data_IF_152492792034
#
_entry.id   IF_152492792034
#
_cell.length_a   1.000
_cell.length_b   1.000
_cell.length_c   1.000
_cell.angle_alpha   90.00
_cell.angle_beta   90.00
_cell.angle_gamma   90.00
#
_symmetry.space_group_name_H-M   'P 1'
#
loop_
_entity.id
_entity.type
_entity.pdbx_description
1 polymer ?
#
# COMPACT_ATOMS: atom_id res chain seq x y z
N UNK A 1 -1.76 13.41 -17.44
CA UNK A 1 -2.59 12.58 -17.59
C UNK A 1 -2.61 11.38 -18.84
N UNK A 2 -2.59 11.07 -19.34
CA UNK A 2 -2.25 9.60 -20.02
C UNK A 2 -3.13 10.26 -21.15
N UNK A 3 -4.36 10.36 -20.81
CA UNK A 3 -5.42 10.64 -22.02
C UNK A 3 -5.48 11.96 -22.60
N UNK A 4 -4.51 13.22 -21.85
CA UNK A 4 -4.53 14.09 -22.47
C UNK A 4 -3.47 14.21 -23.64
N UNK A 5 -2.97 13.31 -24.63
CA UNK A 5 -1.88 13.25 -25.15
C UNK A 5 -2.99 12.46 -26.90
N UNK A 6 -2.58 12.65 -27.92
CA UNK A 6 -2.94 12.23 -29.28
C UNK A 6 -1.76 11.32 -29.71
N UNK A 7 -2.48 9.87 -30.16
CA UNK A 7 -1.54 9.01 -30.48
C UNK A 7 -1.82 8.13 -31.87
N UNK A 8 -1.02 7.94 -32.20
CA UNK A 8 -1.16 7.23 -33.85
C UNK A 8 -2.32 5.75 -33.81
N UNK A 9 -2.14 4.94 -32.43
CA UNK A 9 -2.53 4.03 -32.66
C UNK A 9 -3.93 3.90 -31.22
N UNK A 10 -5.03 3.18 -31.80
CA UNK A 10 -6.08 2.98 -30.66
C UNK A 10 -5.50 2.84 -29.45
N UNK A 11 -6.01 3.44 -28.29
CA UNK A 11 -6.29 3.66 -27.33
C UNK A 11 -6.72 2.67 -26.22
N UNK A 12 -6.91 1.62 -26.31
CA UNK A 12 -7.74 1.25 -24.66
C UNK A 12 -7.12 2.19 -23.45
N UNK A 13 -8.06 1.82 -22.59
CA UNK A 13 -8.29 2.08 -20.73
C UNK A 13 -8.63 1.08 -19.90
N UNK A 14 -7.88 0.92 -19.10
CA UNK A 14 -7.92 -0.02 -17.85
C UNK A 14 -8.29 1.14 -16.84
N UNK A 15 -9.97 0.21 -15.79
CA UNK A 15 -9.32 1.18 -14.61
C UNK A 15 -10.41 0.61 -13.38
N UNK A 16 -10.48 1.39 -12.35
CA UNK A 16 -11.63 0.83 -11.55
C UNK A 16 -12.97 1.66 -12.05
N UNK A 17 -14.35 0.90 -11.94
CA UNK A 17 -15.80 1.46 -12.33
C UNK A 17 -16.50 1.30 -11.38
N UNK A 18 -16.69 1.38 -10.56
CA UNK A 18 -16.92 1.03 -9.27
C UNK A 18 -18.17 2.38 -8.55
N UNK A 19 -19.04 2.49 -7.90
CA UNK A 19 -19.93 3.48 -7.35
C UNK A 19 -19.10 4.76 -7.36
N UNK A 20 -19.49 6.03 -7.70
CA UNK A 20 -19.70 7.25 -8.02
C UNK A 20 -20.41 8.15 -7.47
N UNK A 21 -19.52 9.09 -6.41
CA UNK A 21 -20.25 10.29 -5.54
C UNK A 21 -19.91 11.68 -6.65
N UNK A 22 -20.63 12.04 -5.66
CA UNK A 22 -20.12 13.70 -6.03
C UNK A 22 -18.63 14.05 -6.15
N UNK A 23 -18.73 14.58 -7.14
CA UNK A 23 -17.08 15.17 -7.14
C UNK A 23 -15.86 15.61 -6.02
N UNK A 24 -15.15 15.08 -5.17
CA UNK A 24 -14.41 15.41 -3.97
C UNK A 24 -12.98 15.95 -4.61
N UNK A 25 -11.91 16.68 -3.84
CA UNK A 25 -10.47 16.84 -3.94
C UNK A 25 -10.09 15.44 -3.66
N UNK A 26 -8.81 15.17 -4.02
CA UNK A 26 -7.93 14.57 -3.12
C UNK A 26 -7.05 15.10 -2.13
N UNK A 27 -6.64 14.35 -1.14
CA UNK A 27 -5.82 14.83 -0.23
C UNK A 27 -5.12 15.80 -0.47
N UNK A 28 -4.75 16.84 0.00
CA UNK A 28 -4.13 18.07 -0.47
C UNK A 28 -2.20 17.41 -0.85
N UNK A 29 -1.69 16.42 -0.26
CA UNK A 29 -0.69 16.01 -0.71
C UNK A 29 -0.59 15.17 -1.73
N UNK A 30 -1.47 14.78 -2.88
CA UNK A 30 -1.69 14.29 -3.57
C UNK A 30 -1.36 14.77 -5.08
N UNK A 31 -0.37 14.66 -5.78
CA UNK A 31 0.66 15.12 -7.10
C UNK A 31 -0.02 14.95 -7.89
N UNK A 32 0.07 15.85 -9.53
CA UNK A 32 -0.15 15.87 -10.55
C UNK A 32 -1.66 15.73 -10.41
N UNK A 33 -2.92 16.30 -9.97
CA UNK A 33 -3.84 16.75 -9.59
C UNK A 33 -4.58 18.29 -10.92
N UNK A 34 -3.55 18.52 -11.50
CA UNK A 34 -3.94 19.84 -11.96
C UNK A 34 -4.12 18.95 -13.69
N UNK A 35 -5.77 19.89 -14.02
CA UNK A 35 -6.43 19.40 -15.16
C UNK A 35 -5.49 20.08 -16.92
N UNK A 36 -4.84 18.94 -17.42
CA UNK A 36 -3.84 19.08 -18.69
C UNK A 36 -4.26 20.03 -19.91
N UNK A 37 -5.94 20.29 -19.59
CA UNK A 37 -5.99 21.07 -20.46
C UNK A 37 -6.26 22.67 -20.05
N UNK A 38 -6.70 22.82 -18.82
CA UNK A 38 -7.34 23.99 -18.17
C UNK A 38 -6.08 24.88 -17.05
N UNK A 39 -5.37 23.90 -16.33
CA UNK A 39 -4.53 23.69 -15.48
C UNK A 39 -5.35 24.49 -14.01
N UNK A 40 -6.75 24.28 -14.02
CA UNK A 40 -8.18 23.77 -12.60
C UNK A 40 -7.13 22.38 -12.07
N UNK A 41 -7.58 22.54 -10.51
CA UNK A 41 -7.44 21.40 -9.93
C UNK A 41 -8.22 20.45 -10.18
N UNK A 42 -8.22 19.10 -10.32
CA UNK A 42 -9.26 18.08 -10.79
C UNK A 42 -9.74 17.55 -9.51
N UNK A 43 -10.94 17.23 -9.67
CA UNK A 43 -11.93 16.59 -8.57
C UNK A 43 -11.64 15.03 -9.33
N UNK A 44 -12.29 14.27 -8.18
CA UNK A 44 -12.94 13.07 -8.25
C UNK A 44 -14.21 12.68 -7.47
N UNK A 45 -14.85 11.74 -9.00
CA UNK A 45 -16.06 11.06 -8.45
C UNK A 45 -15.74 9.74 -7.72
N UNK A 46 -14.49 9.59 -8.13
CA UNK A 46 -14.31 8.16 -7.18
C UNK A 46 -12.54 8.58 -7.16
N UNK A 47 -12.21 8.23 -6.02
CA UNK A 47 -10.56 8.14 -5.96
C UNK A 47 -10.26 6.99 -5.28
N UNK A 48 -9.57 6.12 -6.19
CA UNK A 48 -8.54 4.84 -5.39
C UNK A 48 -7.48 5.16 -4.76
N UNK A 49 -6.58 5.34 -5.23
CA UNK A 49 -5.22 5.82 -4.53
C UNK A 49 -4.64 7.42 -5.27
N UNK A 50 -3.39 7.71 -5.06
CA UNK A 50 -3.33 8.70 -5.20
C UNK A 50 -3.83 10.02 -6.73
N UNK A 51 -3.94 9.80 -7.37
CA UNK A 51 -4.16 10.64 -8.41
C UNK A 51 -5.29 9.78 -9.44
N UNK A 52 -5.11 8.37 -9.06
CA UNK A 52 -6.64 7.88 -9.78
C UNK A 52 -7.20 7.37 -9.23
N UNK A 53 -8.18 7.54 -10.37
CA UNK A 53 -9.57 7.40 -10.34
C UNK A 53 -10.62 8.08 -11.49
N UNK A 54 -12.10 7.79 -10.93
CA UNK A 54 -12.66 8.95 -12.25
C UNK A 54 -12.73 10.10 -11.60
N UNK A 55 -11.69 11.08 -12.43
CA UNK A 55 -11.24 12.19 -12.46
C UNK A 55 -12.18 13.17 -13.71
N UNK A 56 -12.47 14.40 -13.04
CA UNK A 56 -13.30 15.23 -13.62
C UNK A 56 -12.70 16.78 -13.32
N UNK A 57 -12.25 17.47 -14.45
CA UNK A 57 -12.55 19.38 -14.56
C UNK A 57 -13.51 19.49 -14.53
N UNK A 58 -14.55 20.35 -13.18
CA UNK A 58 -15.65 20.72 -13.39
C UNK A 58 -15.55 22.43 -14.49
N UNK A 59 -14.40 22.75 -14.70
CA UNK A 59 -14.24 23.97 -15.21
C UNK A 59 -14.06 23.70 -16.99
N UNK A 60 -13.55 22.68 -17.60
CA UNK A 60 -13.36 22.57 -19.29
C UNK A 60 -14.18 21.34 -19.30
N UNK A 61 -14.71 20.31 -18.38
CA UNK A 61 -15.07 19.77 -18.37
C UNK A 61 -14.40 18.12 -19.03
N UNK A 62 -12.95 18.38 -19.21
CA UNK A 62 -12.05 16.96 -19.12
C UNK A 62 -12.26 16.26 -18.33
N UNK A 63 -12.32 14.88 -18.26
CA UNK A 63 -12.72 14.13 -17.47
C UNK A 63 -12.27 12.25 -17.87
N UNK A 64 -12.21 11.73 -16.87
CA UNK A 64 -11.67 10.43 -17.12
C UNK A 64 -12.50 9.57 -18.74
N UNK A 65 -11.42 9.25 -19.55
CA UNK A 65 -12.38 8.26 -20.78
C UNK A 65 -13.08 7.29 -20.50
N UNK A 66 -13.80 6.32 -20.97
CA UNK A 66 -14.33 5.18 -21.80
C UNK A 66 -13.67 4.03 -21.06
N UNK A 67 -13.75 3.40 -20.11
CA UNK A 67 -12.65 2.07 -20.19
C UNK A 67 -13.17 1.13 -20.71
N UNK A 68 -12.22 0.04 -21.21
CA UNK A 68 -12.64 -0.62 -22.22
C UNK A 68 -12.18 -2.69 -21.38
N UNK A 69 -11.71 -2.19 -20.01
CA UNK A 69 -11.87 -3.43 -19.18
C UNK A 69 -11.58 -2.53 -17.89
N UNK A 70 -12.77 -2.91 -16.96
CA UNK A 70 -12.95 -2.26 -15.84
C UNK A 70 -13.14 -3.35 -14.50
N UNK A 71 -12.30 -2.53 -13.38
CA UNK A 71 -13.22 -3.70 -12.13
C UNK A 71 -14.20 -3.08 -11.89
N UNK A 72 -15.40 -4.00 -11.87
CA UNK A 72 -16.85 -3.57 -11.62
C UNK A 72 -16.73 -3.29 -10.75
N UNK A 73 -16.81 -4.48 -9.77
CA UNK A 73 -16.75 -4.53 -7.95
C UNK A 73 -15.47 -4.64 -7.18
N UNK A 74 -15.11 -4.14 -6.01
CA UNK A 74 -14.59 -4.62 -4.94
C UNK A 74 -15.55 -4.95 -4.20
N UNK A 75 -15.63 -6.68 -4.30
CA UNK A 75 -15.79 -7.42 -3.62
C UNK A 75 -15.84 -7.57 -2.20
N UNK A 76 -14.57 -7.75 -1.55
CA UNK A 76 -13.88 -7.87 -0.87
C UNK A 76 -12.50 -7.59 -0.64
N UNK A 77 -11.94 -6.65 0.44
CA UNK A 77 -10.57 -6.15 0.53
C UNK A 77 -10.18 -6.14 2.17
N UNK A 78 -9.14 -6.85 2.30
CA UNK A 78 -8.92 -6.99 3.48
C UNK A 78 -7.19 -6.89 3.11
N UNK A 79 -6.41 -6.54 4.50
CA UNK A 79 -5.38 -6.56 5.10
C UNK A 79 -4.35 -7.67 4.23
N UNK A 80 -4.99 -8.84 4.13
CA UNK A 80 -4.37 -10.06 3.10
C UNK A 80 -4.92 -10.21 2.21
N UNK A 81 -5.62 -9.59 1.82
CA UNK A 81 -6.35 -10.46 1.12
C UNK A 81 -7.62 -9.93 -0.50
N UNK A 82 -7.64 -9.34 -1.68
CA UNK A 82 -8.63 -9.01 -2.00
C UNK A 82 -9.55 -9.84 -3.05
N UNK A 83 -10.66 -9.19 -3.40
CA UNK A 83 -11.69 -10.09 -4.40
C UNK A 83 -12.04 -9.01 -4.82
N UNK A 84 -12.43 -8.88 -6.35
CA UNK A 84 -13.01 -8.28 -7.57
C UNK A 84 -13.17 -8.88 -8.31
N UNK A 85 -14.15 -7.76 -9.28
CA UNK A 85 -14.81 -8.58 -10.94
C UNK A 85 -14.39 -7.89 -11.55
N UNK A 86 -13.99 -8.07 -12.78
CA UNK A 86 -13.38 -7.51 -14.22
C UNK A 86 -14.47 -8.21 -15.40
N UNK A 87 -15.27 -7.16 -15.87
CA UNK A 87 -16.00 -8.10 -17.36
C UNK A 87 -16.62 -9.16 -16.69
N UNK A 88 -17.76 -9.42 -15.49
CA UNK A 88 -18.17 -10.57 -14.82
C UNK A 88 -17.83 -11.75 -14.62
N UNK A 89 -16.33 -11.59 -14.60
CA UNK A 89 -15.20 -12.83 -13.93
C UNK A 89 -14.69 -12.44 -12.15
N UNK A 90 -14.80 -13.47 -11.22
CA UNK A 90 -14.09 -12.76 -10.24
C UNK A 90 -12.51 -13.15 -10.24
N UNK A 91 -12.00 -12.42 -9.34
CA UNK A 91 -10.63 -12.55 -9.43
C UNK A 91 -10.59 -12.43 -7.80
N UNK A 92 -9.22 -13.32 -7.26
CA UNK A 92 -8.44 -12.95 -5.92
C UNK A 92 -7.43 -13.27 -5.85
N UNK A 93 -6.61 -12.13 -5.21
CA UNK A 93 -5.37 -12.16 -4.97
C UNK A 93 -5.16 -11.80 -3.64
N UNK A 94 -4.15 -12.89 -3.23
CA UNK A 94 -3.08 -13.69 -1.92
C UNK A 94 -2.83 -12.27 -0.95
N UNK A 95 -2.87 -10.98 -1.84
CA UNK A 95 -2.18 -10.04 -1.24
C UNK A 95 -2.89 -9.17 -0.63
N UNK A 96 -2.91 -8.12 0.36
CA UNK A 96 -3.81 -6.86 0.62
C UNK A 96 -2.64 -5.53 -0.48
N UNK A 97 -3.80 -4.49 -0.13
CA UNK A 97 -3.51 -3.33 -0.70
C UNK A 97 -4.40 -2.91 -1.90
N UNK A 98 -4.54 -2.05 -1.72
CA UNK A 98 -5.72 -1.77 -3.21
C UNK A 98 -4.70 -1.38 -4.44
N UNK A 99 -3.54 -0.80 -4.22
CA UNK A 99 -2.78 -0.87 -5.44
C UNK A 99 -2.43 -1.94 -6.23
N UNK A 100 -2.52 -3.52 -5.31
CA UNK A 100 -2.07 -4.43 -6.29
C UNK A 100 -2.81 -5.15 -7.10
N UNK A 101 -4.46 -4.20 -6.79
CA UNK A 101 -5.70 -4.53 -8.03
C UNK A 101 -5.36 -3.96 -9.25
N UNK A 102 -4.76 -3.04 -9.56
CA UNK A 102 -4.58 -2.41 -10.48
C UNK A 102 -3.23 -3.40 -11.36
N UNK A 103 -2.21 -3.46 -10.99
CA UNK A 103 -1.36 -4.97 -11.71
C UNK A 103 -1.86 -5.91 -11.96
N UNK A 104 -3.05 -6.44 -11.54
CA UNK A 104 -3.56 -7.92 -11.39
C UNK A 104 -4.61 -7.27 -12.80
N UNK A 105 -5.60 -6.12 -12.63
CA UNK A 105 -6.37 -5.22 -13.62
C UNK A 105 -5.51 -5.30 -15.19
N UNK A 106 -4.13 -4.97 -14.91
CA UNK A 106 -3.24 -4.65 -16.32
C UNK A 106 -3.11 -5.97 -16.86
N UNK A 107 -2.68 -6.86 -15.66
CA UNK A 107 -2.40 -8.07 -16.67
C UNK A 107 -4.01 -8.73 -16.97
N UNK A 108 -4.77 -8.86 -16.76
CA UNK A 108 -6.72 -9.12 -17.03
C UNK A 108 -6.68 -8.32 -18.65
N UNK A 109 -6.35 -7.16 -18.50
CA UNK A 109 -6.61 -6.35 -19.70
C UNK A 109 -5.54 -6.36 -21.14
N UNK A 110 -4.36 -6.88 -20.47
CA UNK A 110 -3.52 -7.21 -21.70
C UNK A 110 -3.63 -8.84 -22.50
N UNK A 111 -3.86 -9.68 -21.73
CA UNK A 111 -4.70 -10.71 -21.63
C UNK A 111 -5.97 -10.83 -22.65
N UNK A 112 -6.88 -10.25 -22.03
CA UNK A 112 -8.40 -9.69 -22.74
C UNK A 112 -7.77 -9.20 -24.21
N UNK A 113 -7.04 -7.73 -24.44
CA UNK A 113 -6.58 -7.09 -25.78
C UNK A 113 -5.72 -8.77 -26.46
N UNK A 114 -5.55 -9.46 -26.35
CA UNK A 114 -5.16 -11.08 -26.93
C UNK A 114 -6.24 -11.83 -27.03
N UNK A 115 -7.25 -11.73 -26.90
CA UNK A 115 -8.60 -12.81 -26.72
C UNK A 115 -8.30 -13.40 -25.75
N UNK A 116 -7.63 -13.38 -25.15
CA UNK A 116 -7.95 -14.93 -23.75
C UNK A 116 -9.02 -15.00 -23.34
N UNK A 117 -9.24 -15.82 -22.88
CA UNK A 117 -10.91 -16.07 -22.59
C UNK A 117 -10.69 -15.87 -20.72
N UNK A 118 -11.87 -14.94 -20.22
CA UNK A 118 -11.85 -14.87 -18.74
C UNK A 118 -11.44 -15.92 -18.08
N UNK A 119 -11.84 -17.00 -18.14
CA UNK A 119 -11.92 -18.55 -17.08
C UNK A 119 -10.39 -19.00 -17.13
N UNK A 120 -9.53 -18.97 -18.82
CA UNK A 120 -8.80 -19.42 -18.92
C UNK A 120 -7.79 -17.95 -18.16
N UNK A 121 -7.18 -16.96 -18.04
CA UNK A 121 -7.33 -15.77 -17.38
C UNK A 121 -7.11 -15.95 -16.00
N UNK A 122 -8.65 -16.29 -15.53
CA UNK A 122 -8.68 -17.27 -14.20
C UNK A 122 -7.75 -18.24 -13.80
N UNK A 123 -8.01 -18.93 -14.35
CA UNK A 123 -6.67 -20.18 -14.27
C UNK A 123 -5.44 -19.72 -14.05
N UNK A 124 -4.82 -18.79 -15.00
CA UNK A 124 -3.72 -18.69 -14.96
C UNK A 124 -3.44 -17.66 -13.39
N UNK A 125 -4.32 -17.04 -13.02
CA UNK A 125 -4.42 -16.20 -11.76
C UNK A 125 -4.41 -16.79 -10.40
N UNK A 126 -4.92 -17.94 -10.42
CA UNK A 126 -5.71 -18.68 -9.25
C UNK A 126 -4.12 -19.64 -9.36
N UNK A 127 -3.17 -19.83 -10.37
CA UNK A 127 -1.99 -21.02 -10.62
C UNK A 127 -0.88 -20.24 -10.00
N UNK A 128 -1.16 -18.67 -10.26
CA UNK A 128 0.00 -17.49 -9.66
C UNK A 128 0.19 -17.81 -7.96
N UNK A 129 1.29 -17.93 -7.58
CA UNK A 129 1.47 -17.97 -6.42
C UNK A 129 1.57 -17.00 -5.87
N UNK A 130 1.68 -16.52 -4.48
CA UNK A 130 1.84 -15.41 -4.17
C UNK A 130 3.80 -15.03 -4.36
N UNK A 131 3.78 -14.16 -4.97
CA UNK A 131 4.92 -13.40 -5.17
C UNK A 131 5.62 -13.06 -4.02
N UNK A 132 7.30 -13.96 -3.68
CA UNK A 132 7.60 -13.73 -2.50
C UNK A 132 8.09 -12.20 -2.24
N UNK A 133 7.76 -11.79 -1.05
CA UNK A 133 9.22 -10.38 -0.76
C UNK A 133 7.98 -9.24 -0.35
N UNK A 134 6.26 -9.21 -0.69
CA UNK A 134 5.66 -8.01 -0.51
C UNK A 134 5.08 -7.88 1.03
N UNK A 135 4.73 -8.97 1.20
CA UNK A 135 3.90 -9.08 2.57
C UNK A 135 4.77 -10.22 3.19
N UNK A 136 5.46 -10.64 4.17
CA UNK A 136 6.01 -11.56 4.69
C UNK A 136 5.35 -12.18 6.21
N UNK A 137 4.64 -12.47 6.85
CA UNK A 137 3.88 -13.44 7.87
C UNK A 137 4.77 -14.01 8.62
N UNK A 138 5.21 -13.93 9.70
CA UNK A 138 5.80 -14.93 10.58
C UNK A 138 5.77 -14.92 12.14
N UNK A 139 6.57 -15.77 12.98
CA UNK A 139 6.10 -15.71 14.23
C UNK A 139 7.34 -15.42 15.14
N UNK A 140 7.27 -14.50 15.68
CA UNK A 140 7.89 -14.09 17.02
C UNK A 140 7.94 -14.77 17.99
N UNK A 141 7.99 -15.54 18.69
CA UNK A 141 7.17 -16.24 19.89
C UNK A 141 5.77 -16.57 19.45
N UNK A 142 5.09 -16.51 20.30
CA UNK A 142 3.75 -16.66 20.07
C UNK A 142 3.29 -15.83 19.32
N UNK A 143 4.09 -14.94 18.66
CA UNK A 143 3.22 -13.04 18.37
C UNK A 143 3.22 -13.49 16.81
N UNK A 144 1.91 -13.26 15.70
CA UNK A 144 1.84 -13.05 14.59
C UNK A 144 2.47 -12.02 13.97
N UNK A 145 3.35 -11.72 13.13
CA UNK A 145 3.98 -10.56 12.96
C UNK A 145 3.75 -10.25 11.17
N UNK A 146 3.68 -9.59 10.46
CA UNK A 146 3.59 -8.96 9.29
C UNK A 146 4.69 -7.88 8.73
N UNK A 147 5.58 -8.14 8.07
CA UNK A 147 6.60 -7.04 7.72
C UNK A 147 6.18 -6.48 6.03
N UNK A 148 6.05 -5.75 5.94
CA UNK A 148 5.65 -4.72 5.07
C UNK A 148 6.56 -3.58 4.75
N UNK A 149 7.23 -3.39 3.23
CA UNK A 149 7.97 -2.51 2.65
C UNK A 149 7.39 -1.20 2.40
N UNK A 150 7.85 -0.38 3.06
CA UNK A 150 7.80 1.44 2.42
C UNK A 150 8.34 2.01 1.90
N UNK A 151 8.62 2.62 0.81
CA UNK A 151 9.32 3.40 -0.04
C UNK A 151 9.21 4.62 -0.20
N UNK A 152 7.84 5.58 -0.16
CA UNK A 152 7.68 6.85 -0.93
C UNK A 152 6.26 6.94 0.53
N UNK A 153 6.21 8.56 0.01
CA UNK A 153 4.60 9.23 0.67
C UNK A 153 3.45 8.01 -0.05
N UNK A 154 3.29 7.62 -1.02
CA UNK A 154 2.05 7.36 -1.56
C UNK A 154 2.23 5.69 -1.26
N UNK A 155 3.10 4.90 -1.25
CA UNK A 155 3.75 3.51 -0.62
C UNK A 155 2.98 3.60 0.41
N UNK A 156 3.81 4.58 1.66
CA UNK A 156 3.26 4.31 3.23
C UNK A 156 1.90 4.34 3.27
N UNK A 157 1.25 5.36 2.59
CA UNK A 157 -0.06 5.56 2.99
C UNK A 157 -1.22 4.67 2.77
N UNK A 158 -0.68 3.59 1.61
CA UNK A 158 -1.37 2.40 0.91
C UNK A 158 -1.06 1.50 1.80
N UNK A 159 0.27 0.74 2.78
CA UNK A 159 0.88 0.50 3.68
C UNK A 159 -0.39 0.63 4.89
N UNK A 160 -0.01 1.79 5.39
CA UNK A 160 -1.43 2.32 6.07
C UNK A 160 -2.59 2.15 5.87
N UNK A 161 -3.45 2.24 4.93
CA UNK A 161 -4.52 2.14 4.33
C UNK A 161 -4.79 0.87 4.79
N UNK A 162 -4.20 -0.25 4.44
CA UNK A 162 -4.02 -1.77 4.22
C UNK A 162 -4.09 -2.29 5.47
N UNK A 163 -3.03 -1.85 6.86
CA UNK A 163 -3.09 -2.78 7.94
C UNK A 163 -4.04 -1.53 9.00
N UNK A 164 -4.69 -0.61 8.37
CA UNK A 164 -6.39 -0.40 8.98
C UNK A 164 -7.73 -1.10 8.60
N UNK A 165 -7.32 -2.04 7.50
CA UNK A 165 -8.36 -3.24 7.68
C UNK A 165 -8.04 -4.30 8.44
N UNK A 166 -7.25 -4.52 9.22
CA UNK A 166 -6.89 -5.68 9.87
C UNK A 166 -8.11 -5.94 11.63
N UNK A 167 -8.78 -6.99 11.89
CA UNK A 167 -9.99 -6.83 12.33
C UNK A 167 -9.82 -7.12 13.67
N UNK A 168 -8.29 -6.82 14.35
CA UNK A 168 -7.93 -6.94 15.55
C UNK A 168 -6.23 -5.46 15.71
N UNK A 169 -6.10 -6.12 17.18
CA UNK A 169 -5.68 -4.95 17.85
C UNK A 169 -4.07 -5.75 17.32
N UNK A 170 -3.35 -4.85 17.22
CA UNK A 170 -1.81 -4.85 16.51
C UNK A 170 -1.31 -3.95 17.61
N UNK A 171 0.17 -4.22 17.54
CA UNK A 171 1.48 -3.13 17.54
C UNK A 171 1.68 -2.83 16.44
N UNK A 172 2.94 -1.74 15.98
CA UNK A 172 2.79 -0.92 15.00
C UNK A 172 4.73 -1.00 15.20
N UNK A 173 5.48 -1.27 14.52
CA UNK A 173 6.49 -1.08 14.39
C UNK A 173 6.96 0.10 12.78
N UNK A 174 7.71 0.61 12.81
CA UNK A 174 8.15 1.57 11.69
C UNK A 174 9.55 1.90 12.07
N UNK A 175 10.44 0.96 10.98
CA UNK A 175 12.01 0.82 10.79
C UNK A 175 12.21 2.08 9.82
N UNK A 176 13.19 3.07 10.08
CA UNK A 176 12.94 4.01 9.43
C UNK A 176 14.76 4.31 8.81
N UNK A 177 15.15 3.73 7.86
CA UNK A 177 16.96 3.76 7.35
C UNK A 177 16.62 4.82 6.10
N UNK A 178 18.12 5.44 6.20
CA UNK A 178 18.36 6.44 5.13
C UNK A 178 19.49 6.29 4.64
N UNK A 179 19.79 5.46 3.39
CA UNK A 179 20.47 5.39 2.46
C UNK A 179 20.45 5.64 1.17
N UNK A 180 21.07 5.68 -0.13
CA UNK A 180 20.62 4.95 -1.45
C UNK A 180 19.51 4.34 -1.83
N UNK A 181 19.01 3.19 -1.35
CA UNK A 181 18.21 2.12 -1.85
C UNK A 181 17.16 2.59 -0.48
N UNK A 182 16.55 3.51 0.26
CA UNK A 182 15.95 3.84 1.07
C UNK A 182 15.21 5.39 0.66
N UNK A 183 16.30 6.22 0.02
CA UNK A 183 16.51 7.54 -0.24
C UNK A 183 17.37 8.10 1.07
N UNK A 184 18.03 9.02 0.75
CA UNK A 184 18.78 9.70 1.40
C UNK A 184 18.68 10.42 2.29
N UNK A 185 17.35 11.33 1.94
CA UNK A 185 16.34 12.23 2.75
C UNK A 185 15.42 11.63 3.11
N UNK A 186 15.04 11.90 4.45
CA UNK A 186 13.56 10.68 5.32
C UNK A 186 12.19 11.97 5.45
N UNK A 187 12.74 13.24 4.61
CA UNK A 187 11.17 14.26 4.79
C UNK A 187 10.80 13.81 4.07
N UNK A 188 10.26 12.71 3.10
CA UNK A 188 9.28 11.34 2.30
C UNK A 188 8.50 11.64 3.73
N UNK A 189 8.37 11.18 4.90
CA UNK A 189 7.62 10.56 5.75
C UNK A 189 6.35 11.57 6.36
N UNK A 190 6.74 12.52 6.08
CA UNK A 190 6.08 14.07 6.47
C UNK A 190 4.86 14.49 5.59
N UNK A 191 5.30 13.51 4.36
CA UNK A 191 3.69 13.74 3.09
C UNK A 191 3.23 12.46 3.42
N UNK A 192 3.29 11.11 4.23
CA UNK A 192 3.17 10.06 4.22
C UNK A 192 1.85 10.14 5.11
N UNK A 193 0.66 9.69 5.10
CA UNK A 193 -0.82 9.55 6.00
C UNK A 193 -0.40 9.05 7.30
N UNK A 194 0.43 9.17 7.95
CA UNK A 194 0.91 8.72 9.21
C UNK A 194 -0.58 8.81 10.27
N UNK A 195 -1.68 10.13 10.11
CA UNK A 195 -2.35 10.70 10.66
C UNK A 195 -3.53 9.71 11.17
N UNK A 196 -3.94 8.64 10.17
CA UNK A 196 -4.49 7.62 10.28
C UNK A 196 -4.43 6.79 11.32
N UNK A 197 -3.32 6.34 12.09
CA UNK A 197 -2.76 5.22 13.17
C UNK A 197 -4.05 5.72 14.30
N UNK A 198 -4.29 7.14 14.23
CA UNK A 198 -4.86 7.19 15.56
C UNK A 198 -6.59 6.79 15.09
N UNK A 199 -7.12 6.14 14.27
CA UNK A 199 -8.14 5.60 13.62
C UNK A 199 -8.46 3.72 14.23
N UNK A 200 -6.86 3.22 14.60
CA UNK A 200 -6.90 2.26 14.41
C UNK A 200 -6.64 1.73 16.06
N UNK A 201 -6.77 0.46 16.13
CA UNK A 201 -6.83 -0.59 17.65
C UNK A 201 -5.22 -0.50 17.48
N UNK A 202 -3.94 0.21 18.02
CA UNK A 202 -3.13 0.18 18.27
C UNK A 202 -2.55 0.75 19.50
N UNK A 203 -2.19 -0.72 20.62
CA UNK A 203 -1.72 -0.35 21.80
C UNK A 203 -0.63 0.51 22.01
N UNK A 204 0.41 -0.02 21.14
CA UNK A 204 2.21 0.44 21.48
C UNK A 204 2.34 0.46 20.16
N UNK A 205 3.37 1.44 20.01
CA UNK A 205 4.61 1.38 18.90
C UNK A 205 5.76 1.80 19.63
N UNK A 206 6.38 1.06 18.41
CA UNK A 206 8.30 0.91 18.12
C UNK A 206 8.30 1.72 16.99
N UNK A 207 9.67 3.10 17.28
CA UNK A 207 9.89 3.72 16.60
C UNK A 207 11.68 3.41 16.29
N UNK A 208 11.78 2.43 15.24
CA UNK A 208 12.93 1.89 14.93
C UNK A 208 14.13 2.58 13.61
N UNK A 209 14.87 1.62 13.88
CA UNK A 209 16.15 1.57 12.45
C UNK A 209 16.77 3.47 12.70
N UNK A 210 17.59 3.24 12.06
CA UNK A 210 19.22 4.16 12.12
C UNK A 210 18.59 5.75 12.06
N UNK A 211 17.27 5.82 11.39
CA UNK A 211 16.71 7.29 12.21
C UNK A 211 15.45 7.42 12.81
N UNK A 212 15.54 6.40 13.94
CA UNK A 212 14.46 5.89 14.65
C UNK A 212 14.19 7.31 15.36
N UNK A 213 15.22 8.39 15.70
CA UNK A 213 14.69 9.87 16.35
C UNK A 213 13.91 10.66 15.17
N UNK A 214 13.99 10.30 13.76
CA UNK A 214 13.25 11.40 13.39
C UNK A 214 11.61 10.74 12.87
N UNK A 215 11.65 9.09 12.91
CA UNK A 215 10.31 8.73 13.07
C UNK A 215 9.57 8.61 14.14
N UNK A 216 10.04 8.86 15.15
CA UNK A 216 9.37 8.87 16.63
C UNK A 216 8.98 9.79 16.81
N UNK A 217 9.66 11.53 16.13
CA UNK A 217 8.99 12.43 16.17
C UNK A 217 7.78 12.55 15.32
N UNK A 218 7.97 11.73 13.81
CA UNK A 218 6.56 11.72 12.89
C UNK A 218 5.45 11.31 13.53
N UNK A 219 5.56 9.81 14.33
CA UNK A 219 4.38 9.40 14.60
C UNK A 219 3.77 10.49 16.06
N UNK A 220 4.93 10.65 17.08
CA UNK A 220 4.09 11.96 17.72
C UNK A 220 3.84 12.75 17.59
N UNK A 221 4.07 13.32 16.13
CA UNK A 221 3.18 14.48 15.67
C UNK A 221 1.68 14.08 15.00
N UNK A 222 1.50 13.14 15.03
CA UNK A 222 0.02 12.33 14.46
C UNK A 222 -1.49 12.48 15.91
N UNK A 223 -0.58 12.87 16.70
CA UNK A 223 -1.32 12.46 17.94
C UNK A 223 -1.88 11.60 18.68
N UNK A 224 -0.89 11.06 18.41
CA UNK A 224 -0.80 8.99 18.94
C UNK A 224 -0.37 9.00 20.53
N UNK A 225 -0.80 8.82 21.45
CA UNK A 225 0.23 8.92 22.88
C UNK A 225 1.05 9.01 22.97
N UNK A 226 2.53 9.49 22.92
CA UNK A 226 3.34 9.92 23.32
C UNK A 226 4.27 8.97 24.34
N UNK A 227 3.87 8.50 25.20
CA UNK A 227 3.85 7.46 26.36
C UNK A 227 3.55 6.16 25.65
N UNK A 228 2.96 5.59 24.76
CA UNK A 228 2.81 4.57 24.03
C UNK A 228 3.71 4.39 22.86
N UNK A 229 5.08 5.38 22.79
CA UNK A 229 5.87 5.78 21.65
C UNK A 229 7.06 5.44 21.93
N UNK A 230 8.02 3.79 22.09
CA UNK A 230 9.30 3.41 22.32
C UNK A 230 10.09 3.89 20.74
N UNK A 231 10.80 4.74 21.21
CA UNK A 231 12.01 5.04 20.50
C UNK A 231 13.29 3.98 20.48
N UNK A 232 13.90 3.02 19.68
CA UNK A 232 14.64 2.10 20.01
C UNK A 232 15.87 2.05 18.84
N UNK A 233 17.48 2.22 19.08
CA UNK A 233 18.63 2.63 17.69
C UNK A 233 18.52 0.98 17.39
N UNK A 234 18.80 0.33 18.02
CA UNK A 234 18.92 -1.62 17.80
C UNK A 234 17.53 -2.21 17.42
N UNK A 235 17.57 -2.66 15.76
CA UNK A 235 16.69 -3.67 15.47
C UNK A 235 16.21 -4.58 16.57
N UNK A 236 17.20 -5.35 17.00
CA UNK A 236 17.40 -6.18 17.96
C UNK A 236 16.28 -5.87 19.33
N UNK A 237 16.66 -4.65 19.95
CA UNK A 237 15.51 -4.19 20.55
C UNK A 237 13.76 -4.39 20.34
N UNK A 238 13.94 -3.89 19.28
CA UNK A 238 12.72 -4.00 18.06
C UNK A 238 11.79 -5.25 18.53
N UNK A 239 13.10 -6.72 18.05
CA UNK A 239 12.40 -7.48 18.14
C UNK A 239 12.36 -8.11 19.17
N UNK A 240 13.00 -7.90 20.33
CA UNK A 240 12.72 -8.45 21.89
C UNK A 240 11.12 -7.87 22.11
N UNK A 241 11.10 -6.37 22.20
CA UNK A 241 9.93 -5.64 22.43
C UNK A 241 9.12 -6.20 21.62
N UNK A 242 8.50 -6.99 20.16
CA UNK A 242 7.46 -7.40 19.66
C UNK A 242 7.59 -8.66 20.39
N UNK A 243 8.30 -9.69 20.83
CA UNK A 243 8.28 -10.98 21.33
C UNK A 243 8.28 -10.71 22.80
N UNK A 244 8.04 -9.81 23.57
CA UNK A 244 7.64 -9.51 24.92
C UNK A 244 6.40 -8.58 25.35
N UNK A 245 5.92 -8.55 24.13
CA UNK A 245 4.98 -7.59 23.91
C UNK A 245 3.10 -8.59 24.29
N UNK A 246 2.15 -7.79 24.94
CA UNK A 246 1.22 -8.70 25.05
C UNK A 246 0.22 -9.11 23.90
N UNK A 247 0.29 -7.79 22.67
CA UNK A 247 -0.75 -8.27 21.44
C UNK A 247 0.17 -9.37 20.92
N UNK A 248 -1.28 -10.14 20.36
CA UNK A 248 -0.33 -11.30 19.81
C UNK A 248 -0.47 -10.86 18.00
N UNK A 249 -0.20 -9.66 17.80
CA UNK A 249 -0.24 -9.47 16.22
C UNK A 249 0.16 -7.83 16.80
N UNK A 250 1.77 -8.36 15.14
CA UNK A 250 2.48 -7.04 14.92
C UNK A 250 2.37 -6.59 13.53
N UNK A 251 2.21 -4.85 13.16
CA UNK A 251 2.57 -5.21 11.91
C UNK A 251 4.15 -4.29 12.13
N UNK A 252 5.10 -4.06 11.18
CA UNK A 252 6.62 -4.23 10.55
C UNK A 252 6.58 -3.29 9.61
N UNK A 253 6.54 -1.76 9.19
CA UNK A 253 6.59 -1.10 8.54
C UNK A 253 7.87 -0.26 8.10
N UNK A 254 8.81 -0.82 7.22
CA UNK A 254 10.15 -0.89 7.35
C UNK A 254 10.67 -0.48 5.69
N UNK A 255 11.53 0.58 5.68
CA UNK A 255 12.38 1.10 4.28
C UNK A 255 13.00 -0.40 4.06
N UNK A 256 13.37 -0.23 2.74
CA UNK A 256 14.11 -1.42 2.12
C UNK A 256 15.45 -2.30 2.93
N UNK A 257 16.17 -1.03 3.12
CA UNK A 257 17.86 -2.06 4.25
C UNK A 257 17.05 -2.23 5.66
N UNK A 258 15.88 -1.40 6.08
CA UNK A 258 16.00 -1.57 7.81
C UNK A 258 14.74 -3.04 7.21
N UNK A 259 14.14 -3.43 6.38
CA UNK A 259 13.56 -4.91 5.98
C UNK A 259 14.85 -6.10 5.82
N UNK A 260 15.51 -5.81 5.26
CA UNK A 260 16.90 -6.68 4.88
C UNK A 260 17.81 -6.81 6.11
N UNK A 261 17.75 -5.73 6.86
CA UNK A 261 18.74 -6.29 8.33
C UNK A 261 17.96 -6.76 9.08
N UNK A 262 16.13 -6.13 9.60
CA UNK A 262 15.52 -7.31 10.33
C UNK A 262 15.29 -8.43 9.61
N UNK A 263 15.03 -8.68 8.47
CA UNK A 263 15.19 -10.26 7.94
C UNK A 263 16.21 -11.08 8.26
N UNK A 264 18.00 -10.34 8.49
CA UNK A 264 18.44 -11.13 8.68
C UNK A 264 18.31 -11.24 10.09
N UNK A 265 18.05 -10.77 10.58
CA UNK A 265 18.00 -10.53 12.56
C UNK A 265 16.73 -12.28 12.44
N UNK A 266 15.56 -12.16 11.66
CA UNK A 266 14.83 -13.02 12.12
C UNK A 266 15.23 -14.56 11.49
N UNK A 267 16.00 -14.44 10.47
CA UNK A 267 17.31 -15.75 9.91
C UNK A 267 18.28 -16.64 11.18
N UNK A 268 18.68 -15.71 11.87
CA UNK A 268 19.89 -15.20 12.57
C UNK A 268 18.91 -16.59 13.70
N UNK A 269 17.74 -16.18 14.10
CA UNK A 269 16.76 -16.49 14.98
C UNK A 269 15.78 -17.87 14.45
N UNK A 270 16.50 -18.36 13.31
CA UNK A 270 15.72 -19.56 12.71
C UNK A 270 13.96 -19.22 12.47
N UNK A 271 13.53 -18.01 12.09
CA UNK A 271 12.44 -18.09 12.45
C UNK A 271 11.69 -18.12 10.76
N UNK A 272 12.92 -17.26 10.13
CA UNK A 272 12.52 -17.69 8.01
C UNK A 272 13.88 -18.35 7.41
N UNK A 273 13.44 -18.74 6.37
CA UNK A 273 14.77 -19.84 5.21
C UNK A 273 15.64 -17.91 5.31
N UNK A 274 16.87 -18.44 5.11
CA UNK A 274 18.31 -16.96 4.36
C UNK A 274 17.66 -17.35 3.62
N UNK A 275 17.32 -16.18 2.30
CA UNK A 275 17.54 -16.18 0.96
C UNK A 275 18.73 -16.52 0.68
N UNK A 276 19.40 -17.92 0.14
CA UNK A 276 20.25 -17.86 -1.18
C UNK A 276 20.40 -17.35 -2.43
N UNK A 277 21.41 -16.25 -2.42
CA UNK A 277 21.54 -15.48 -3.68
C UNK A 277 22.20 -16.53 -4.24
#
# INVERSE_FOLDING_TARGET
>A
LFNSQTLSNPIQYYGFDTNKSEPQLAHYNTEGILCPHCHNILKYKFNTYANLGDYICEHCGFHRPPLTYAVSDLLSLTQRSSQFRIQGQDYHINIGGLYNIYNALAAVSVAGFFGVQPEVIKQGFDRSRAVFGRQETFKIGDKECTLVLIKNPVGATQAIEMIKLAPYSFSLSVLLNANYADGIDTSWIWDADFEQITQMDIPEINAGGVRHSEIARRLRVTGYPAEKITEMAELKEVFQRIQQQETPHAYILATYTAMLEFRELLAQEHLIEKEMH
#
